data_IF_136913964387
#
_entry.id   IF_136913964387
#
_cell.length_a   1.000
_cell.length_b   1.000
_cell.length_c   1.000
_cell.angle_alpha   90.00
_cell.angle_beta   90.00
_cell.angle_gamma   90.00
#
_symmetry.space_group_name_H-M   'P 1'
#
loop_
_entity.id
_entity.type
_entity.pdbx_description
1 polymer ?
#
# COMPACT_ATOMS: atom_id res chain seq x y z
N UNK A 1 -24.36 1.34 21.41
CA UNK A 1 -23.58 2.57 21.78
C UNK A 1 -22.64 2.01 22.55
N UNK A 2 -21.26 2.23 22.12
CA UNK A 2 -19.93 1.37 23.31
C UNK A 2 -20.19 1.75 24.85
N UNK A 3 -19.73 0.98 25.41
CA UNK A 3 -19.87 1.44 26.71
C UNK A 3 -18.79 2.45 27.52
N UNK A 4 -17.45 2.61 27.00
CA UNK A 4 -16.40 3.77 26.92
C UNK A 4 -16.40 4.68 25.89
N UNK A 5 -16.77 4.67 25.00
CA UNK A 5 -16.43 5.32 23.55
C UNK A 5 -17.71 5.73 23.11
N UNK A 6 -19.15 5.98 23.73
CA UNK A 6 -20.61 6.04 23.67
C UNK A 6 -20.81 5.61 22.00
N UNK A 7 -20.90 6.33 21.00
CA UNK A 7 -21.23 6.69 19.75
C UNK A 7 -20.18 6.46 18.69
N UNK A 8 -18.59 6.77 19.37
CA UNK A 8 -17.41 6.42 18.04
C UNK A 8 -17.12 4.94 18.02
N UNK A 9 -17.09 4.45 16.67
CA UNK A 9 -17.37 2.78 16.17
C UNK A 9 -16.41 2.52 16.83
N UNK A 10 -16.00 1.45 16.93
CA UNK A 10 -14.63 0.40 17.35
C UNK A 10 -14.60 -0.61 16.41
N UNK A 11 -13.57 -0.65 15.08
CA UNK A 11 -13.15 -1.58 14.20
C UNK A 11 -12.03 -2.24 14.67
N UNK A 12 -12.09 -3.64 14.00
CA UNK A 12 -10.57 -4.46 14.69
C UNK A 12 -10.37 -5.00 13.33
N UNK A 13 -8.80 -4.47 13.32
CA UNK A 13 -8.20 -5.38 11.89
C UNK A 13 -7.41 -6.32 12.53
N UNK A 14 -7.29 -7.32 11.64
CA UNK A 14 -7.14 -8.63 12.31
C UNK A 14 -5.77 -9.27 10.75
N UNK A 15 -5.00 -10.54 11.40
CA UNK A 15 -4.63 -11.33 10.74
C UNK A 15 -4.99 -12.99 10.03
N UNK A 16 -4.33 -13.37 9.78
CA UNK A 16 -5.45 -14.66 9.77
C UNK A 16 -5.08 -15.87 10.53
N UNK A 17 -3.90 -15.32 11.23
CA UNK A 17 -3.35 -16.03 12.40
C UNK A 17 -1.89 -15.88 12.77
N UNK A 18 -1.36 -16.76 13.64
CA UNK A 18 -0.12 -16.37 14.05
C UNK A 18 1.03 -17.14 13.83
N UNK A 19 0.46 -18.28 13.48
CA UNK A 19 1.41 -19.35 12.94
C UNK A 19 0.77 -19.50 11.12
N UNK A 20 1.82 -19.86 10.35
CA UNK A 20 2.08 -21.03 8.89
C UNK A 20 0.64 -22.40 9.53
N UNK A 21 -0.73 -22.41 8.34
CA UNK A 21 -1.31 -23.68 8.88
C UNK A 21 -1.80 -23.44 10.41
N UNK A 22 -2.18 -22.42 10.92
CA UNK A 22 -3.02 -22.18 12.11
C UNK A 22 -3.58 -21.14 12.03
N UNK A 23 -4.34 -21.07 11.06
CA UNK A 23 -5.44 -19.91 10.63
C UNK A 23 -6.56 -19.95 11.83
N UNK A 24 -7.04 -18.95 12.45
CA UNK A 24 -7.91 -19.21 13.39
C UNK A 24 -9.19 -18.11 13.55
N UNK A 25 -8.86 -16.74 12.30
CA UNK A 25 -9.41 -15.91 12.13
C UNK A 25 -11.12 -16.15 12.17
N UNK A 26 -11.22 -17.08 10.88
CA UNK A 26 -12.72 -17.67 10.94
C UNK A 26 -13.32 -17.97 12.21
N UNK A 27 -12.74 -18.56 13.18
CA UNK A 27 -13.27 -18.72 14.74
C UNK A 27 -13.49 -17.36 15.39
N UNK A 28 -12.61 -16.35 15.03
CA UNK A 28 -12.77 -14.83 16.08
C UNK A 28 -13.59 -13.86 15.08
N UNK A 29 -13.84 -13.86 13.92
CA UNK A 29 -14.21 -12.58 12.99
C UNK A 29 -16.18 -12.95 13.53
N UNK A 30 -16.69 -14.18 13.53
CA UNK A 30 -18.14 -13.95 13.78
C UNK A 30 -18.13 -13.55 15.43
N UNK A 31 -17.55 -13.85 16.24
CA UNK A 31 -17.42 -13.47 17.53
C UNK A 31 -17.21 -11.53 18.00
N UNK A 32 -16.39 -11.15 16.75
CA UNK A 32 -16.27 -9.70 16.73
C UNK A 32 -17.33 -8.82 16.23
N UNK A 33 -17.86 -9.58 15.61
CA UNK A 33 -19.22 -9.11 15.03
C UNK A 33 -20.23 -8.99 16.22
N UNK A 34 -21.13 -10.24 16.51
CA UNK A 34 -21.89 -10.71 17.26
C UNK A 34 -21.65 -10.10 18.96
N UNK A 35 -20.70 -10.96 19.01
CA UNK A 35 -20.37 -11.02 21.14
C UNK A 35 -20.04 -9.27 21.17
N UNK A 36 -18.41 -9.24 20.37
CA UNK A 36 -18.04 -7.95 20.88
C UNK A 36 -18.69 -6.38 20.38
N UNK A 37 -19.04 -6.66 19.51
CA UNK A 37 -19.71 -5.13 19.08
C UNK A 37 -18.97 -4.21 17.88
N UNK A 38 -18.16 -5.23 17.53
CA UNK A 38 -17.20 -4.06 16.15
C UNK A 38 -17.76 -3.87 15.20
N UNK A 39 -17.89 -2.36 14.84
CA UNK A 39 -18.23 -1.53 13.57
C UNK A 39 -17.49 -1.99 12.22
N UNK A 40 -16.23 -2.34 12.62
CA UNK A 40 -16.25 -3.00 10.81
C UNK A 40 -15.00 -3.49 11.59
N UNK A 41 -15.00 -5.11 11.03
CA UNK A 41 -13.50 -5.91 10.27
C UNK A 41 -12.67 -5.54 9.29
N UNK A 42 -11.37 -5.35 9.57
CA UNK A 42 -10.57 -5.84 8.49
C UNK A 42 -9.64 -6.73 8.70
N UNK A 43 -9.61 -7.93 7.57
CA UNK A 43 -8.88 -9.17 7.23
C UNK A 43 -7.58 -8.97 6.35
N UNK A 44 -6.45 -8.99 7.13
CA UNK A 44 -5.11 -9.40 5.94
C UNK A 44 -4.80 -10.57 5.60
N UNK A 45 -4.65 -11.40 4.79
CA UNK A 45 -4.69 -12.71 4.13
C UNK A 45 -3.34 -13.33 4.28
N UNK A 46 -2.53 -12.84 5.48
CA UNK A 46 -1.47 -13.68 5.90
C UNK A 46 -1.19 -13.54 7.31
N UNK A 47 -0.57 -14.83 7.62
CA UNK A 47 -0.23 -15.28 9.04
C UNK A 47 0.45 -14.00 9.70
N UNK A 48 0.65 -13.64 10.89
CA UNK A 48 2.05 -12.73 11.44
C UNK A 48 2.95 -13.66 10.97
N UNK A 49 3.38 -14.88 10.70
CA UNK A 49 4.96 -15.55 10.53
C UNK A 49 4.89 -15.21 9.11
N UNK A 50 4.49 -15.22 8.21
CA UNK A 50 4.93 -15.08 6.98
C UNK A 50 4.96 -13.73 6.66
N UNK A 51 4.54 -12.93 7.65
CA UNK A 51 5.17 -11.51 7.11
C UNK A 51 4.76 -10.68 5.46
N UNK A 52 5.67 -10.54 4.78
CA UNK A 52 5.14 -10.47 3.66
C UNK A 52 6.06 -11.76 2.30
N UNK A 53 6.06 -12.62 2.61
CA UNK A 53 7.20 -13.95 1.66
C UNK A 53 5.96 -14.36 0.93
N UNK A 54 4.38 -14.48 1.30
CA UNK A 54 3.76 -15.48 0.55
C UNK A 54 2.90 -14.11 0.36
N UNK A 55 1.94 -14.70 -0.99
CA UNK A 55 0.78 -14.20 -1.22
C UNK A 55 0.05 -14.13 -0.11
N UNK A 56 -1.15 -13.06 -0.10
CA UNK A 56 -2.66 -12.90 0.54
C UNK A 56 -3.31 -14.30 0.25
N UNK A 57 -3.77 -14.74 0.96
CA UNK A 57 -4.86 -16.19 1.14
C UNK A 57 -6.35 -15.82 1.13
N UNK A 58 -6.56 -15.21 -0.36
CA UNK A 58 -7.92 -14.32 -0.64
C UNK A 58 -9.19 -15.44 -0.63
N UNK A 59 -8.79 -17.32 -0.55
CA UNK A 59 -9.86 -17.61 -0.46
C UNK A 59 -10.12 -17.74 1.22
N UNK A 60 -9.13 -17.78 2.00
CA UNK A 60 -9.23 -17.69 3.12
C UNK A 60 -10.11 -16.49 3.99
N UNK A 61 -9.68 -15.48 3.29
CA UNK A 61 -10.54 -14.27 3.47
C UNK A 61 -12.19 -14.64 3.45
N UNK A 62 -12.40 -14.93 2.10
CA UNK A 62 -13.83 -15.66 1.83
C UNK A 62 -14.30 -16.34 2.93
N UNK A 63 -13.77 -17.22 3.47
CA UNK A 63 -13.81 -18.28 4.17
C UNK A 63 -14.44 -17.89 5.36
N UNK A 64 -13.83 -16.64 5.73
CA UNK A 64 -14.24 -16.25 7.20
C UNK A 64 -15.26 -15.11 6.89
N UNK A 65 -15.51 -14.50 5.88
CA UNK A 65 -16.50 -13.65 5.86
C UNK A 65 -17.86 -14.21 5.68
N UNK A 66 -17.87 -15.61 4.61
CA UNK A 66 -18.91 -16.74 4.85
C UNK A 66 -19.06 -17.11 6.01
N UNK A 67 -18.03 -17.47 7.09
CA UNK A 67 -18.76 -17.50 8.41
C UNK A 67 -19.24 -16.36 9.46
N UNK A 68 -18.80 -15.03 8.97
CA UNK A 68 -19.69 -13.99 9.80
C UNK A 68 -20.83 -13.93 9.26
N UNK A 69 -21.16 -14.12 7.74
CA UNK A 69 -22.65 -13.43 6.48
C UNK A 69 -22.99 -14.73 7.92
N UNK A 70 -22.68 -16.26 7.39
CA UNK A 70 -23.55 -17.01 8.76
C UNK A 70 -24.09 -17.20 10.11
N UNK A 71 -23.26 -16.43 10.57
CA UNK A 71 -23.63 -16.12 12.21
C UNK A 71 -24.53 -15.10 12.62
N UNK A 72 -24.33 -13.90 11.43
CA UNK A 72 -25.01 -12.99 11.25
C UNK A 72 -26.95 -13.37 10.89
N UNK A 73 -26.89 -14.07 10.49
CA UNK A 73 -28.28 -14.94 9.68
C UNK A 73 -28.75 -15.28 10.41
N UNK A 74 -27.87 -16.65 12.00
CA UNK A 74 -28.57 -17.16 12.58
C UNK A 74 -28.86 -16.56 13.97
N UNK A 75 -28.35 -15.06 13.78
CA UNK A 75 -28.85 -14.45 14.68
C UNK A 75 -29.96 -13.51 14.85
N UNK A 76 -29.98 -13.19 13.25
CA UNK A 76 -30.54 -12.15 13.09
C UNK A 76 -30.41 -10.71 12.86
N UNK A 77 -29.33 -10.09 13.53
CA UNK A 77 -27.94 -9.47 13.39
C UNK A 77 -28.02 -8.57 11.80
N UNK A 78 -27.46 -7.17 11.74
CA UNK A 78 -27.28 -6.37 10.82
C UNK A 78 -25.79 -6.71 10.69
N UNK A 79 -25.46 -6.87 9.29
CA UNK A 79 -24.18 -7.25 8.20
C UNK A 79 -23.44 -5.74 8.83
N UNK A 80 -22.17 -6.56 9.43
CA UNK A 80 -21.30 -5.80 9.55
C UNK A 80 -20.12 -5.56 8.34
N UNK A 81 -19.64 -4.41 7.81
CA UNK A 81 -18.43 -4.14 7.13
C UNK A 81 -17.32 -4.91 7.27
N UNK A 82 -17.05 -5.13 6.11
CA UNK A 82 -15.70 -6.19 6.39
C UNK A 82 -14.64 -6.34 5.18
N UNK A 83 -13.66 -5.67 5.36
CA UNK A 83 -12.40 -5.18 4.67
C UNK A 83 -11.90 -6.43 4.29
N UNK A 84 -11.43 -7.00 3.24
CA UNK A 84 -9.59 -7.45 2.65
C UNK A 84 -8.77 -6.76 2.79
N UNK A 85 -7.97 -7.61 2.93
CA UNK A 85 -6.27 -6.64 2.84
C UNK A 85 -5.08 -7.60 2.52
N UNK A 86 -4.46 -7.14 1.31
CA UNK A 86 -3.47 -7.69 0.67
C UNK A 86 -3.35 -7.58 -0.90
N UNK A 87 -2.14 -7.17 -1.04
CA UNK A 87 -1.64 -7.77 -2.90
C UNK A 87 -2.82 -7.44 -3.34
N UNK A 88 -3.79 -6.25 -3.44
CA UNK A 88 -4.25 -5.28 -4.25
C UNK A 88 -3.28 -4.00 -4.98
N UNK A 89 -3.12 -3.96 -5.93
CA UNK A 89 -1.91 -3.22 -6.53
C UNK A 89 -2.68 -2.37 -8.10
N UNK A 90 -4.20 -3.31 -8.50
CA UNK A 90 -4.55 -2.55 -9.68
C UNK A 90 -6.32 -2.11 -9.36
N UNK A 91 -7.03 -1.54 -10.25
CA UNK A 91 -8.48 -1.64 -10.26
C UNK A 91 -9.01 -3.05 -10.65
N UNK A 92 -8.30 -3.61 -11.11
CA UNK A 92 -8.59 -4.90 -12.17
C UNK A 92 -8.60 -5.97 -10.88
N UNK A 93 -7.77 -5.59 -9.87
CA UNK A 93 -7.14 -6.99 -8.84
C UNK A 93 -8.19 -6.77 -7.60
N UNK A 94 -8.42 -5.19 -7.60
CA UNK A 94 -9.27 -4.65 -6.52
C UNK A 94 -10.35 -5.30 -6.68
N UNK A 95 -11.20 -5.23 -7.62
CA UNK A 95 -12.61 -5.63 -8.26
C UNK A 95 -12.93 -7.03 -8.40
N UNK A 96 -11.56 -7.69 -9.00
CA UNK A 96 -11.80 -9.17 -8.44
C UNK A 96 -11.38 -9.65 -6.96
N UNK A 97 -11.13 -9.35 -6.44
CA UNK A 97 -10.84 -9.51 -4.90
C UNK A 97 -12.09 -9.20 -3.98
N UNK A 98 -13.00 -8.37 -4.61
CA UNK A 98 -14.17 -7.95 -4.07
C UNK A 98 -15.08 -8.97 -4.57
N UNK A 99 -15.61 -9.18 -5.47
CA UNK A 99 -16.38 -10.20 -6.01
C UNK A 99 -16.06 -11.66 -5.61
N UNK A 100 -14.93 -12.22 -5.61
CA UNK A 100 -14.40 -13.32 -5.22
C UNK A 100 -14.45 -13.60 -4.07
N UNK A 101 -14.34 -12.75 -3.09
CA UNK A 101 -14.16 -12.57 -1.43
C UNK A 101 -15.30 -12.30 -0.56
N UNK A 102 -16.05 -11.91 -1.13
CA UNK A 102 -17.36 -11.31 -0.82
C UNK A 102 -17.50 -10.28 0.29
N UNK A 103 -16.08 -9.38 -0.15
CA UNK A 103 -15.70 -8.12 0.97
C UNK A 103 -16.20 -6.91 0.94
N UNK A 104 -16.84 -6.13 1.50
CA UNK A 104 -17.20 -5.13 1.29
C UNK A 104 -16.43 -4.25 0.95
N UNK A 105 -14.93 -4.12 0.85
CA UNK A 105 -13.83 -3.48 -0.16
C UNK A 105 -12.21 -4.21 0.44
N UNK A 106 -11.67 -3.29 -0.34
CA UNK A 106 -10.29 -3.94 0.01
C UNK A 106 -9.36 -2.84 0.63
N UNK A 107 -8.67 -3.27 1.67
CA UNK A 107 -7.35 -1.86 2.30
C UNK A 107 -6.62 -2.48 1.26
N UNK A 108 -6.26 -1.05 0.74
CA UNK A 108 -4.76 -0.91 -0.04
C UNK A 108 -3.55 0.21 0.76
N UNK A 109 -2.65 -0.62 0.80
CA UNK A 109 -1.38 -0.18 1.66
C UNK A 109 -0.72 0.15 0.45
N UNK A 110 0.94 -0.80 0.16
CA UNK A 110 1.51 -0.47 -0.49
C UNK A 110 1.29 -0.21 -2.04
N UNK A 111 -0.06 -0.94 -2.58
CA UNK A 111 -0.24 -0.44 -3.46
C UNK A 111 -0.04 1.16 -4.32
N UNK A 112 -0.93 1.86 -2.66
CA UNK A 112 -0.75 3.19 -2.18
C UNK A 112 0.26 4.46 -2.90
N UNK A 113 1.11 3.33 -1.66
CA UNK A 113 2.61 4.09 -1.89
C UNK A 113 3.35 4.16 -3.08
N UNK A 114 3.42 3.10 -3.69
CA UNK A 114 3.64 2.35 -5.04
C UNK A 114 2.72 3.94 -6.35
N UNK A 115 1.74 3.60 -6.32
CA UNK A 115 1.21 4.19 -6.97
C UNK A 115 -0.38 5.35 -6.28
N UNK A 116 -0.08 6.63 -6.29
CA UNK A 116 -0.78 6.97 -5.02
C UNK A 116 -2.32 7.43 -6.08
N UNK A 117 -1.82 7.25 -6.93
CA UNK A 117 -3.77 7.27 -8.18
C UNK A 117 -4.52 5.83 -8.28
N UNK A 118 -4.04 5.01 -7.53
CA UNK A 118 -4.74 3.63 -7.21
C UNK A 118 -6.29 4.00 -6.92
N UNK A 119 -6.55 4.85 -6.17
CA UNK A 119 -7.95 5.84 -6.04
C UNK A 119 -8.89 5.86 -6.69
N UNK A 120 -7.93 6.57 -7.75
CA UNK A 120 -9.23 6.65 -8.94
C UNK A 120 -9.12 5.58 -9.97
N UNK A 121 -8.10 4.94 -9.96
CA UNK A 121 -8.24 3.84 -10.55
C UNK A 121 -8.96 2.75 -10.39
N UNK A 122 -9.34 2.30 -9.02
CA UNK A 122 -10.78 1.68 -8.34
C UNK A 122 -11.84 2.33 -8.52
N UNK A 123 -11.73 3.47 -8.53
CA UNK A 123 -13.42 4.03 -8.40
C UNK A 123 -13.47 4.70 -10.44
N UNK A 124 -12.91 4.74 -10.97
CA UNK A 124 -13.08 4.25 -12.45
C UNK A 124 -13.56 3.02 -12.87
N UNK A 125 -13.24 2.73 -12.07
CA UNK A 125 -12.64 0.93 -13.23
C UNK A 125 -11.81 0.69 -14.03
N UNK A 126 -10.52 1.66 -13.84
CA UNK A 126 -9.84 1.39 -15.08
C UNK A 126 -8.45 1.94 -14.57
N UNK A 127 -7.45 1.23 -15.05
CA UNK A 127 -6.04 1.19 -15.07
C UNK A 127 -5.55 2.57 -15.26
N UNK A 128 -4.25 3.63 -15.23
CA UNK A 128 -4.30 4.30 -15.34
C UNK A 128 -3.06 4.76 -15.51
N UNK A 129 -2.61 4.90 -17.53
CA UNK A 129 -1.05 4.84 -17.63
C UNK A 129 -0.84 6.58 -17.84
N UNK A 130 -0.78 6.80 -16.74
CA UNK A 130 -0.03 8.32 -16.37
C UNK A 130 1.29 8.26 -16.86
N UNK A 131 1.30 9.83 -17.38
CA UNK A 131 2.79 10.27 -18.08
C UNK A 131 3.54 9.89 -17.38
N UNK A 132 4.85 10.60 -17.38
CA UNK A 132 6.32 10.74 -16.40
C UNK A 132 5.93 12.52 -15.85
N UNK A 133 5.18 13.00 -16.51
CA UNK A 133 5.24 14.27 -16.28
C UNK A 133 4.04 14.29 -15.08
N UNK A 134 2.80 13.94 -15.54
CA UNK A 134 2.16 13.31 -14.36
C UNK A 134 2.70 12.94 -13.08
N UNK A 135 3.56 12.34 -12.94
CA UNK A 135 3.78 11.39 -12.16
C UNK A 135 4.92 12.33 -10.93
N UNK A 136 5.82 13.58 -12.01
CA UNK A 136 6.26 14.42 -11.39
C UNK A 136 5.33 15.66 -10.65
N UNK A 137 4.49 15.83 -11.52
CA UNK A 137 3.46 16.95 -10.46
C UNK A 137 2.87 16.29 -9.18
N UNK A 138 2.54 14.98 -9.23
CA UNK A 138 2.50 14.13 -7.70
C UNK A 138 3.68 14.29 -6.92
N UNK A 139 4.96 14.46 -6.98
CA UNK A 139 6.14 14.60 -6.37
C UNK A 139 6.48 16.17 -5.97
N UNK A 140 5.76 16.79 -6.97
CA UNK A 140 5.72 18.37 -6.62
C UNK A 140 4.69 19.17 -5.43
N UNK A 141 3.41 17.84 -5.68
CA UNK A 141 2.93 18.17 -4.49
C UNK A 141 3.12 17.84 -2.80
N UNK A 142 3.37 16.85 -2.92
CA UNK A 142 4.00 16.44 -2.14
C UNK A 142 4.85 16.96 -1.27
N UNK A 143 6.09 17.44 -1.88
CA UNK A 143 6.94 18.34 -1.60
C UNK A 143 6.31 19.69 -0.98
N UNK A 144 5.45 20.21 -1.81
CA UNK A 144 4.89 21.18 -1.42
C UNK A 144 3.88 20.66 -0.04
N UNK A 145 3.48 19.78 0.34
CA UNK A 145 2.57 19.55 1.56
C UNK A 145 3.24 19.03 2.52
N UNK A 146 4.67 18.69 2.14
CA UNK A 146 6.28 18.56 2.98
C UNK A 146 6.75 19.80 3.79
N UNK A 147 6.93 20.82 3.28
CA UNK A 147 7.21 22.32 3.16
C UNK A 147 5.93 22.76 4.06
N UNK A 148 5.29 22.63 3.65
CA UNK A 148 3.56 23.24 4.21
C UNK A 148 3.61 23.11 5.82
N UNK A 149 3.82 21.66 5.91
CA UNK A 149 3.60 20.80 7.16
C UNK A 149 4.66 20.96 8.31
N UNK A 150 5.96 20.85 7.56
CA UNK A 150 7.67 20.78 8.11
C UNK A 150 8.06 22.02 8.84
N UNK A 151 7.56 22.89 7.15
CA UNK A 151 8.55 24.31 7.43
C UNK A 151 9.37 24.76 6.45
N UNK A 152 9.75 25.58 6.15
CA UNK A 152 10.27 26.48 4.75
C UNK A 152 11.57 26.18 5.29
N UNK A 153 12.11 26.41 6.65
CA UNK A 153 13.75 26.20 6.89
C UNK A 153 14.70 25.32 6.66
N UNK A 154 15.97 25.45 7.06
CA UNK A 154 16.72 23.89 6.80
C UNK A 154 16.11 22.75 7.33
N UNK A 155 15.86 22.81 8.35
CA UNK A 155 15.33 21.86 9.40
C UNK A 155 13.53 20.90 8.54
N UNK A 156 12.82 22.17 7.92
CA UNK A 156 11.53 21.41 7.30
C UNK A 156 12.26 20.98 6.04
N UNK A 157 12.60 21.25 5.42
CA UNK A 157 13.44 21.69 3.88
C UNK A 157 13.65 20.01 3.86
N UNK A 158 15.27 19.75 4.89
CA UNK A 158 15.74 18.08 5.26
C UNK A 158 14.73 17.40 5.72
N UNK A 159 13.43 17.37 6.49
CA UNK A 159 12.84 16.73 7.04
C UNK A 159 11.85 16.51 5.57
N UNK A 160 11.51 17.22 4.87
CA UNK A 160 10.46 16.98 3.61
C UNK A 160 10.93 16.01 2.31
N UNK A 161 12.65 16.83 2.68
CA UNK A 161 13.31 15.42 1.73
C UNK A 161 13.24 14.10 1.78
N UNK A 162 13.76 14.16 3.14
CA UNK A 162 13.98 12.72 4.06
C UNK A 162 12.72 11.70 3.52
N UNK A 163 11.26 12.23 3.75
CA UNK A 163 9.82 11.66 3.87
C UNK A 163 9.86 11.53 1.91
N UNK A 164 10.04 12.75 1.11
CA UNK A 164 10.32 12.48 0.32
C UNK A 164 10.83 11.27 -0.71
N UNK A 165 12.20 10.85 -0.43
CA UNK A 165 13.26 9.75 -0.51
C UNK A 165 12.27 8.86 -0.51
N UNK A 166 12.11 8.94 0.88
CA UNK A 166 11.22 7.53 1.27
C UNK A 166 10.11 7.04 0.71
N UNK A 167 8.97 7.89 -0.36
CA UNK A 167 8.32 7.84 -0.92
C UNK A 167 8.74 7.65 -2.43
N UNK A 168 9.51 8.02 -2.98
CA UNK A 168 10.31 7.44 -3.94
C UNK A 168 11.03 6.27 -3.69
N UNK A 169 11.28 5.86 -2.79
CA UNK A 169 11.78 4.46 -2.97
C UNK A 169 10.40 3.27 -2.66
N UNK A 170 9.18 3.31 -2.75
CA UNK A 170 8.09 3.05 -3.51
C UNK A 170 7.64 2.90 -4.41
N UNK A 171 7.50 4.41 -5.11
CA UNK A 171 7.43 4.62 -6.52
C UNK A 171 8.20 4.62 -7.19
N UNK A 172 9.29 4.27 -7.31
CA UNK A 172 10.18 3.38 -8.42
C UNK A 172 10.00 2.33 -8.97
N UNK A 173 8.75 1.30 -7.99
CA UNK A 173 8.51 0.02 -8.45
C UNK A 173 7.30 0.05 -9.63
N UNK A 174 6.63 1.41 -9.79
CA UNK A 174 5.88 1.25 -10.86
C UNK A 174 5.94 0.73 -12.29
N UNK A 175 5.79 0.64 -12.69
CA UNK A 175 6.34 0.56 -14.14
C UNK A 175 5.11 0.37 -15.09
N UNK A 176 5.55 1.36 -16.28
CA UNK A 176 4.24 2.45 -17.20
C UNK A 176 3.50 1.01 -17.48
N UNK A 177 2.38 1.09 -18.07
CA UNK A 177 1.67 0.36 -18.67
C UNK A 177 1.99 -0.14 -19.98
N UNK A 178 1.90 0.96 -20.72
CA UNK A 178 2.79 0.48 -22.22
C UNK A 178 3.67 -0.08 -22.16
N UNK A 179 4.63 -0.59 -21.01
CA UNK A 179 5.83 -1.26 -20.98
C UNK A 179 5.61 -2.79 -20.25
N UNK A 180 4.50 -3.36 -19.84
CA UNK A 180 3.89 -4.25 -19.45
C UNK A 180 3.59 -5.36 -20.98
N UNK A 181 3.93 -6.38 -20.36
CA UNK A 181 3.72 -7.15 -21.92
C UNK A 181 2.83 -8.03 -21.48
N UNK A 182 2.04 -8.27 -19.60
CA UNK A 182 0.88 -9.07 -19.62
C UNK A 182 0.12 -7.32 -18.18
N UNK A 183 -1.52 -7.51 -18.29
CA UNK A 183 -1.89 -6.73 -17.59
C UNK A 183 -2.71 -7.34 -16.68
N UNK A 184 -3.07 -6.90 -15.39
CA UNK A 184 -2.40 -6.17 -14.33
C UNK A 184 -1.27 -6.44 -13.87
N UNK A 185 0.07 -5.44 -14.31
CA UNK A 185 1.49 -5.39 -13.74
C UNK A 185 1.33 -5.99 -12.24
N UNK A 186 2.33 -6.99 -11.84
CA UNK A 186 2.18 -7.90 -9.84
C UNK A 186 3.08 -7.13 -9.79
N UNK A 187 2.55 -5.95 -9.01
CA UNK A 187 3.68 -5.15 -8.29
C UNK A 187 4.65 -5.59 -7.55
N UNK A 188 4.66 -6.86 -6.66
CA UNK A 188 5.22 -7.49 -6.24
C UNK A 188 6.45 -8.68 -7.24
N UNK A 189 6.42 -8.37 -8.22
CA UNK A 189 7.32 -8.67 -9.25
C UNK A 189 8.44 -7.72 -9.74
N UNK A 190 9.55 -7.90 -9.86
CA UNK A 190 10.75 -7.36 -9.69
C UNK A 190 11.18 -7.43 -11.26
N UNK A 191 10.19 -5.95 -12.10
CA UNK A 191 10.65 -6.16 -13.33
C UNK A 191 12.31 -6.04 -13.63
N UNK A 192 12.55 -6.55 -14.73
CA UNK A 192 13.80 -6.21 -15.25
C UNK A 192 14.56 -4.79 -15.46
N UNK A 193 15.51 -4.63 -15.42
CA UNK A 193 15.81 -3.23 -16.29
C UNK A 193 15.47 -2.66 -17.02
N UNK A 194 14.86 -1.58 -17.09
CA UNK A 194 13.90 -1.11 -18.37
C UNK A 194 14.15 0.13 -18.87
N UNK A 195 14.41 0.83 -19.82
CA UNK A 195 14.08 1.88 -20.21
C UNK A 195 12.39 2.53 -20.01
N UNK A 196 12.44 3.91 -19.31
CA UNK A 196 11.10 4.36 -19.34
C UNK A 196 11.00 4.76 -20.84
N UNK A 197 9.28 5.34 -20.96
CA UNK A 197 9.20 6.21 -22.32
C UNK A 197 9.75 7.21 -22.86
N UNK A 198 10.22 7.90 -21.75
CA UNK A 198 11.31 9.25 -21.97
C UNK A 198 12.34 8.98 -20.87
N UNK A 199 13.60 10.05 -20.99
CA UNK A 199 14.49 10.30 -19.52
C UNK A 199 13.74 10.70 -18.42
N UNK A 200 13.02 11.13 -18.34
CA UNK A 200 12.34 11.47 -16.80
C UNK A 200 11.50 10.14 -16.32
N UNK A 201 10.75 9.63 -16.72
CA UNK A 201 10.28 8.29 -16.74
C UNK A 201 11.46 6.81 -16.34
N UNK A 202 12.47 6.73 -17.00
CA UNK A 202 13.73 6.36 -16.97
C UNK A 202 14.25 6.89 -15.43
N UNK A 203 14.91 8.13 -15.04
CA UNK A 203 14.77 8.62 -13.88
C UNK A 203 13.87 7.96 -12.21
N UNK A 204 12.70 8.53 -12.67
CA UNK A 204 11.70 8.36 -12.12
C UNK A 204 11.59 6.31 -11.42
N UNK A 205 12.24 5.37 -12.62
CA UNK A 205 12.34 4.14 -12.48
C UNK A 205 13.60 3.93 -11.87
N UNK A 206 14.74 4.73 -10.99
CA UNK A 206 15.90 4.21 -11.03
C UNK A 206 15.38 3.67 -9.55
N UNK A 207 16.20 2.95 -9.48
CA UNK A 207 16.33 2.27 -8.03
C UNK A 207 17.95 2.63 -7.04
N UNK A 208 18.01 3.57 -7.61
CA UNK A 208 19.76 4.41 -7.01
C UNK A 208 19.01 5.33 -6.39
N UNK A 209 20.06 5.73 -5.06
CA UNK A 209 19.02 6.28 -3.84
C UNK A 209 19.33 7.76 -4.33
N UNK A 210 20.43 8.04 -5.43
CA UNK A 210 20.95 8.91 -5.21
C UNK A 210 20.51 10.06 -6.54
N UNK A 211 19.59 8.88 -7.31
CA UNK A 211 18.76 9.40 -8.40
C UNK A 211 17.60 10.04 -7.71
N UNK A 212 17.15 9.73 -6.04
CA UNK A 212 15.38 9.96 -5.83
C UNK A 212 16.34 11.17 -4.72
N UNK A 213 17.50 11.38 -4.53
CA UNK A 213 17.85 12.87 -4.26
C UNK A 213 18.27 14.12 -5.24
N UNK A 214 18.30 13.52 -6.45
CA UNK A 214 18.53 14.55 -7.44
C UNK A 214 16.62 14.65 -7.94
N UNK A 215 16.37 14.16 -7.68
CA UNK A 215 14.62 14.38 -7.89
C UNK A 215 14.13 15.33 -6.88
N UNK A 216 14.23 14.75 -5.62
CA UNK A 216 14.14 15.99 -4.76
C UNK A 216 14.67 17.44 -4.57
N UNK A 217 15.91 17.72 -5.20
CA UNK A 217 16.74 18.99 -5.72
C UNK A 217 15.48 19.21 -6.09
N UNK A 218 15.40 19.04 -7.35
CA UNK A 218 14.27 20.35 -8.55
C UNK A 218 13.27 20.57 -7.76
N UNK A 219 12.98 19.91 -6.00
CA UNK A 219 11.54 21.09 -5.66
C UNK A 219 11.68 21.89 -4.26
N UNK A 220 13.56 21.15 -3.77
CA UNK A 220 13.96 21.65 -2.46
C UNK A 220 14.97 21.89 -2.29
N UNK A 221 15.67 22.20 -3.66
CA UNK A 221 16.63 22.91 -3.71
C UNK A 221 18.51 21.88 -4.22
N UNK A 222 19.33 22.51 -3.32
CA UNK A 222 20.40 21.65 -3.68
C UNK A 222 20.58 21.00 -1.72
N UNK A 223 20.54 19.62 -2.41
CA UNK A 223 20.88 18.65 -0.75
C UNK A 223 21.94 19.59 -0.40
N UNK A 224 22.18 19.42 0.90
CA UNK A 224 23.49 19.61 1.23
C UNK A 224 24.55 18.60 1.26
N UNK A 225 26.35 19.05 1.36
CA UNK A 225 27.12 18.23 0.77
C UNK A 225 27.21 16.47 1.23
N UNK A 226 27.47 16.93 3.00
CA UNK A 226 26.96 15.68 3.52
C UNK A 226 25.68 14.95 3.56
N UNK A 227 24.62 15.52 2.52
CA UNK A 227 23.57 14.62 2.77
C UNK A 227 23.57 13.05 1.82
N UNK A 228 23.57 11.94 2.86
CA UNK A 228 23.53 10.71 2.62
C UNK A 228 21.95 9.86 2.66
N UNK A 229 21.07 9.75 1.88
CA UNK A 229 19.88 8.84 2.28
C UNK A 229 19.81 7.38 1.81
N UNK A 230 19.62 6.80 2.75
CA UNK A 230 19.65 5.48 2.66
C UNK A 230 17.97 5.12 3.16
N UNK A 231 17.77 4.41 2.35
CA UNK A 231 16.29 3.63 2.07
C UNK A 231 15.84 2.92 3.69
N UNK A 232 15.10 3.15 4.28
CA UNK A 232 14.47 2.64 5.90
C UNK A 232 14.33 1.03 5.55
N UNK A 233 13.42 0.57 4.43
CA UNK A 233 13.22 -0.64 3.81
C UNK A 233 14.35 -1.42 3.13
N UNK A 234 14.42 -2.53 3.48
CA UNK A 234 15.35 -3.16 2.63
C UNK A 234 14.76 -3.23 0.63
N UNK A 235 14.14 -2.38 0.49
CA UNK A 235 14.30 -1.67 -0.61
C UNK A 235 15.78 -1.77 -1.05
N UNK A 236 16.10 -3.02 -2.00
CA UNK A 236 17.17 -3.35 -3.00
C UNK A 236 17.83 -2.38 -4.17
N UNK A 237 18.06 -1.03 -3.30
CA UNK A 237 18.50 0.58 -3.75
C UNK A 237 19.79 0.03 -3.63
N UNK A 238 20.48 0.05 -4.44
CA UNK A 238 22.35 -0.17 -4.23
C UNK A 238 22.90 1.24 -3.93
N UNK A 239 22.63 1.14 -2.60
CA UNK A 239 24.00 2.30 -2.37
C UNK A 239 25.66 1.64 -2.68
N UNK A 240 26.53 2.60 -3.00
CA UNK A 240 27.91 2.03 -3.21
C UNK A 240 28.56 1.16 -2.51
N UNK A 241 27.75 0.79 -1.56
CA UNK A 241 28.67 0.67 -0.15
C UNK A 241 27.60 -1.26 -0.52
N UNK A 242 28.30 -2.67 -0.52
CA UNK A 242 27.66 -3.99 -0.30
C UNK A 242 27.24 -3.86 0.90
N UNK A 243 25.97 -4.44 1.36
CA UNK A 243 25.48 -4.54 2.66
C UNK A 243 26.61 -5.85 3.05
N UNK A 244 27.31 -5.93 3.66
CA UNK A 244 28.08 -7.25 4.03
C UNK A 244 26.83 -7.63 5.61
N UNK A 245 26.45 -8.94 5.20
CA UNK A 245 25.55 -9.46 6.91
C UNK A 245 24.51 -9.98 6.32
#
# INVERSE_FOLDING_TARGET
MNRALGEVPVTVKLRTGVKDGRNNAHKIMPRLSTEWGAAALTLHGRTRQQRYSKLADWDYIKTCVDAVRAKEEEEGLATVPIFGGGDAFSSQDYWEKVNHSGVDGVMVARGALIKPWIFTEIKEHHEWDISSRERLELIRKYAEYGLSHFGSDTTGVNTTRRYLCEALSFQYRYVPIGLLEVLPGRLNDRPPAFRGRDELETLLASSDSRDWVKISEIFLGPAPESWIFTPKHKSNAHGAEESQG
#
